data_IF_058892753776
#
_entry.id   IF_058892753776
#
_cell.length_a   1.000
_cell.length_b   1.000
_cell.length_c   1.000
_cell.angle_alpha   90.00
_cell.angle_beta   90.00
_cell.angle_gamma   90.00
#
_symmetry.space_group_name_H-M   'P 1'
#
loop_
_entity.id
_entity.type
_entity.pdbx_description
1 polymer ?
#
# COMPACT_ATOMS: atom_id res chain seq x y z
N UNK A 1 -19.64 -9.74 28.27
CA UNK A 1 -20.24 -11.05 27.29
C UNK A 1 -19.52 -11.10 25.91
N UNK A 2 -18.65 -11.72 25.90
CA UNK A 2 -17.69 -11.70 24.59
C UNK A 2 -18.65 -12.97 23.69
N UNK A 3 -18.44 -11.89 22.29
CA UNK A 3 -19.38 -12.41 21.09
C UNK A 3 -18.57 -13.17 20.42
N UNK A 4 -17.97 -14.32 20.41
CA UNK A 4 -16.91 -15.46 19.81
C UNK A 4 -16.99 -15.33 18.39
N UNK A 5 -15.64 -15.21 17.89
CA UNK A 5 -15.82 -15.26 15.89
C UNK A 5 -15.63 -16.07 15.99
N UNK A 6 -16.93 -17.05 15.77
CA UNK A 6 -17.25 -18.41 15.36
C UNK A 6 -17.93 -18.35 13.55
N UNK A 7 -17.59 -17.27 13.10
CA UNK A 7 -18.02 -17.31 11.24
C UNK A 7 -17.33 -18.17 10.44
N UNK A 8 -15.87 -19.35 11.04
CA UNK A 8 -15.29 -20.25 10.88
C UNK A 8 -15.61 -21.14 10.70
N UNK A 9 -17.41 -21.97 11.20
CA UNK A 9 -17.83 -22.96 11.54
C UNK A 9 -18.76 -23.69 10.68
N UNK A 10 -19.43 -22.12 9.35
CA UNK A 10 -20.17 -22.89 8.84
C UNK A 10 -19.72 -23.99 7.30
N UNK A 11 -20.31 -24.99 7.21
CA UNK A 11 -19.69 -25.38 6.08
C UNK A 11 -19.90 -25.31 4.91
N UNK A 12 -20.42 -24.39 4.52
CA UNK A 12 -20.79 -23.75 3.02
C UNK A 12 -19.64 -22.73 2.92
N UNK A 13 -19.00 -21.93 3.95
CA UNK A 13 -18.13 -20.97 4.35
C UNK A 13 -16.92 -21.01 3.44
N UNK A 14 -16.50 -22.71 3.79
CA UNK A 14 -15.80 -23.52 3.43
C UNK A 14 -15.39 -24.13 2.14
N UNK A 15 -16.95 -24.26 1.63
CA UNK A 15 -16.96 -24.70 0.27
C UNK A 15 -16.87 -23.80 -0.61
N UNK A 16 -17.47 -22.93 -0.07
CA UNK A 16 -17.52 -21.86 -0.93
C UNK A 16 -16.14 -21.09 -1.24
N UNK A 17 -15.04 -20.89 -0.18
CA UNK A 17 -13.92 -20.25 -0.38
C UNK A 17 -12.92 -21.64 -1.21
N UNK A 18 -13.29 -22.93 -0.72
CA UNK A 18 -12.55 -23.74 -1.80
C UNK A 18 -13.00 -24.06 -3.34
N UNK A 19 -14.29 -23.45 -3.83
CA UNK A 19 -14.73 -23.69 -5.18
C UNK A 19 -14.12 -22.27 -5.72
N UNK A 20 -14.07 -21.05 -4.97
CA UNK A 20 -13.46 -19.61 -5.69
C UNK A 20 -11.79 -20.05 -5.33
N UNK A 21 -10.94 -20.41 -4.77
CA UNK A 21 -9.80 -20.88 -5.36
C UNK A 21 -9.40 -21.97 -6.05
N UNK A 22 -10.41 -22.45 -6.17
CA UNK A 22 -10.63 -23.82 -7.89
C UNK A 22 -10.53 -22.61 -9.21
N UNK A 23 -11.41 -21.59 -9.11
CA UNK A 23 -11.65 -20.69 -9.96
C UNK A 23 -10.41 -19.88 -9.97
N UNK A 24 -9.69 -19.91 -10.91
CA UNK A 24 -8.40 -19.05 -11.25
C UNK A 24 -8.65 -17.26 -10.69
N UNK A 25 -8.98 -16.95 -9.60
CA UNK A 25 -9.03 -15.76 -9.02
C UNK A 25 -8.34 -14.46 -10.44
N UNK A 26 -7.72 -15.12 -10.89
CA UNK A 26 -6.92 -13.90 -12.45
C UNK A 26 -8.07 -12.92 -12.92
N UNK A 27 -9.62 -13.82 -12.88
CA UNK A 27 -10.18 -13.86 -14.16
C UNK A 27 -11.25 -12.77 -13.29
N UNK A 28 -11.08 -12.69 -11.70
CA UNK A 28 -12.21 -11.90 -10.64
C UNK A 28 -11.60 -10.35 -10.43
N UNK A 29 -10.38 -10.15 -10.93
CA UNK A 29 -9.70 -9.17 -10.15
C UNK A 29 -9.44 -7.56 -10.98
N UNK A 30 -10.73 -7.69 -11.80
CA UNK A 30 -11.46 -6.32 -12.68
C UNK A 30 -12.20 -4.95 -11.64
N UNK A 31 -11.53 -5.72 -10.45
CA UNK A 31 -12.32 -4.44 -9.75
C UNK A 31 -11.77 -3.36 -9.59
N UNK A 32 -12.85 -2.65 -9.62
CA UNK A 32 -12.32 -0.75 -9.43
C UNK A 32 -10.78 -1.13 -8.00
N UNK A 33 -9.73 -0.11 -8.43
CA UNK A 33 -9.17 0.01 -7.14
C UNK A 33 -9.18 1.67 -6.99
N UNK A 34 -9.44 1.66 -5.41
CA UNK A 34 -9.76 2.93 -4.88
C UNK A 34 -8.81 3.21 -4.01
N UNK A 35 -7.69 4.73 -4.00
CA UNK A 35 -6.57 4.33 -3.53
C UNK A 35 -7.52 5.99 -2.53
N UNK A 36 -7.12 6.00 -1.04
CA UNK A 36 -7.37 6.89 -0.11
C UNK A 36 -6.88 7.17 1.01
N UNK A 37 -7.02 7.96 1.82
CA UNK A 37 -6.35 7.45 3.49
C UNK A 37 -7.21 6.69 4.00
N UNK A 38 -7.10 6.23 5.40
CA UNK A 38 -7.70 5.09 5.74
C UNK A 38 -8.79 6.07 6.96
N UNK A 39 -9.99 6.05 6.73
CA UNK A 39 -10.89 6.65 7.82
C UNK A 39 -11.89 6.05 8.41
N UNK A 40 -12.08 4.62 8.00
CA UNK A 40 -13.21 3.60 8.56
C UNK A 40 -12.17 3.08 9.30
N UNK A 41 -12.87 2.13 10.04
CA UNK A 41 -12.37 1.27 11.14
C UNK A 41 -12.06 -0.21 10.43
N UNK A 42 -12.94 -0.89 9.79
CA UNK A 42 -12.54 -1.82 9.30
C UNK A 42 -11.58 -1.57 8.12
N UNK A 43 -11.20 -0.32 7.15
CA UNK A 43 -9.80 -0.32 6.62
C UNK A 43 -9.04 -0.30 7.56
N UNK A 44 -9.06 0.33 8.84
CA UNK A 44 -7.63 0.35 9.64
C UNK A 44 -7.38 -0.80 10.44
N UNK A 45 -8.47 -2.11 10.39
CA UNK A 45 -8.14 -3.37 10.79
C UNK A 45 -7.23 -4.08 9.43
N UNK A 46 -7.87 -3.62 8.19
CA UNK A 46 -7.14 -4.61 7.07
C UNK A 46 -6.05 -4.18 7.29
N UNK A 47 -6.22 -2.37 7.15
CA UNK A 47 -4.60 -2.11 6.91
C UNK A 47 -3.38 -2.62 7.77
N UNK A 48 -3.41 -2.84 9.09
CA UNK A 48 -2.77 -3.22 10.02
C UNK A 48 -2.62 -4.85 9.59
N UNK A 49 -3.17 -5.33 9.37
CA UNK A 49 -3.62 -7.11 9.19
C UNK A 49 -2.75 -7.31 7.67
N UNK A 50 -3.07 -6.71 6.41
CA UNK A 50 -1.77 -6.56 5.23
C UNK A 50 -0.39 -6.06 6.04
N UNK A 51 0.10 -5.02 6.52
CA UNK A 51 0.99 -4.55 6.76
C UNK A 51 2.10 -5.86 7.52
N UNK A 52 0.95 -6.63 8.77
CA UNK A 52 1.74 -7.81 10.08
C UNK A 52 2.01 -8.81 8.85
N UNK A 53 0.65 -8.87 8.03
CA UNK A 53 1.09 -10.79 7.14
C UNK A 53 2.42 -10.43 6.07
N UNK A 54 2.78 -8.95 5.66
CA UNK A 54 3.67 -9.04 4.85
C UNK A 54 4.92 -8.42 5.82
N UNK A 55 4.90 -7.74 6.51
CA UNK A 55 6.53 -7.57 7.19
C UNK A 55 7.14 -8.46 8.14
N UNK A 56 6.00 -9.15 8.98
CA UNK A 56 6.27 -10.15 10.08
C UNK A 56 6.41 -11.38 9.72
N UNK A 57 4.92 -11.69 9.24
CA UNK A 57 5.07 -13.35 8.31
C UNK A 57 5.77 -13.82 7.20
N UNK A 58 5.38 -12.60 6.28
CA UNK A 58 6.11 -13.18 4.81
C UNK A 58 7.24 -12.75 4.85
N UNK A 59 8.18 -11.54 5.00
CA UNK A 59 9.63 -10.86 5.30
C UNK A 59 9.97 -11.00 6.03
N UNK A 60 9.65 -11.54 7.13
CA UNK A 60 10.44 -12.05 8.42
C UNK A 60 11.01 -10.69 9.10
N UNK A 61 10.75 -9.75 8.51
CA UNK A 61 11.63 -8.35 8.43
C UNK A 61 11.42 -7.76 10.05
N UNK A 62 10.38 -7.76 10.73
CA UNK A 62 10.20 -6.99 12.23
C UNK A 62 9.59 -8.26 12.97
N UNK A 63 9.70 -8.56 13.83
CA UNK A 63 9.08 -9.01 15.22
C UNK A 63 7.77 -8.45 15.41
N UNK A 64 7.27 -6.86 15.49
CA UNK A 64 6.52 -6.18 15.39
C UNK A 64 6.32 -5.27 14.43
N UNK A 65 5.08 -5.32 13.38
CA UNK A 65 4.88 -3.88 12.46
C UNK A 65 4.96 -2.98 13.09
N UNK A 66 4.26 -2.60 14.37
CA UNK A 66 3.92 -1.31 14.66
C UNK A 66 4.54 -0.58 15.46
N UNK A 67 5.19 0.26 14.84
CA UNK A 67 6.38 1.14 15.96
C UNK A 67 5.96 2.69 16.33
N UNK A 68 6.67 3.21 16.81
CA UNK A 68 6.31 4.87 17.51
C UNK A 68 5.65 5.92 16.77
N UNK A 69 6.08 5.57 14.90
CA UNK A 69 5.78 6.43 14.30
C UNK A 69 4.44 6.24 13.75
N UNK A 70 3.75 4.97 14.07
CA UNK A 70 2.49 4.92 13.35
C UNK A 70 1.28 5.52 14.56
N UNK A 71 2.12 6.40 15.61
CA UNK A 71 1.32 7.18 16.34
C UNK A 71 0.50 8.55 15.98
N UNK A 72 1.52 8.94 14.51
CA UNK A 72 2.16 9.99 13.84
C UNK A 72 1.37 10.13 12.61
N UNK A 73 1.43 8.65 12.23
CA UNK A 73 1.32 8.52 10.31
C UNK A 73 -0.36 8.51 10.09
N UNK A 74 -0.28 8.64 8.46
CA UNK A 74 -1.18 8.68 8.35
C UNK A 74 -1.03 7.07 7.13
N UNK A 75 -2.18 6.44 6.84
CA UNK A 75 -1.95 5.54 6.73
C UNK A 75 -3.30 5.44 5.31
N UNK A 76 -2.47 5.04 4.04
CA UNK A 76 -3.17 5.04 2.76
C UNK A 76 -3.55 3.75 2.27
N UNK A 77 -4.27 3.68 1.95
CA UNK A 77 -5.13 2.18 1.24
C UNK A 77 -5.44 1.97 -0.01
N UNK A 78 -5.28 0.63 -1.01
CA UNK A 78 -5.60 0.32 -2.35
C UNK A 78 -7.09 -0.61 -1.88
N UNK A 79 -8.00 0.12 -2.32
CA UNK A 79 -9.09 -0.76 -1.80
C UNK A 79 -9.42 -1.45 -2.95
N UNK A 80 -10.23 -2.60 -3.48
CA UNK A 80 -10.72 -3.35 -4.19
C UNK A 80 -12.18 -3.31 -3.70
N UNK A 81 -12.91 -2.77 -5.07
CA UNK A 81 -14.09 -3.19 -4.49
C UNK A 81 -14.87 -3.88 -5.79
N UNK A 82 -16.19 -4.48 -5.40
CA UNK A 82 -16.58 -5.45 -5.46
C UNK A 82 -18.38 -4.59 -6.11
N UNK A 83 -18.64 -4.88 -7.59
CA UNK A 83 -20.42 -4.28 -7.62
C UNK A 83 -20.27 -3.31 -7.23
N UNK A 84 -18.92 -1.81 -7.06
CA UNK A 84 -18.92 -0.73 -6.93
C UNK A 84 -18.82 -0.32 -5.19
N UNK A 85 -18.98 -1.84 -4.44
CA UNK A 85 -18.95 -1.51 -2.88
C UNK A 85 -17.02 -1.56 -2.24
N UNK A 86 -17.06 -1.29 -1.57
CA UNK A 86 -15.56 -1.66 -0.71
C UNK A 86 -15.65 -2.69 -0.23
N UNK A 87 -14.95 -3.89 -0.86
CA UNK A 87 -14.29 -5.06 -0.46
C UNK A 87 -13.36 -5.42 0.65
N UNK A 88 -12.00 -5.26 -0.01
CA UNK A 88 -11.32 -5.98 0.47
C UNK A 88 -9.80 -4.37 0.34
N UNK A 89 -8.69 -4.30 1.46
CA UNK A 89 -7.66 -3.32 1.58
C UNK A 89 -6.91 -4.59 0.99
N UNK A 90 -6.09 -3.94 -0.56
CA UNK A 90 -5.11 -5.18 -1.19
C UNK A 90 -4.06 -4.30 -1.55
N UNK A 91 -3.78 -3.22 -0.70
CA UNK A 91 -2.32 -2.87 -0.19
C UNK A 91 -2.61 -1.32 0.26
N UNK A 92 -1.15 -1.57 0.96
CA UNK A 92 -1.02 -0.58 2.02
C UNK A 92 0.35 0.74 2.00
N UNK A 93 0.32 1.97 2.83
CA UNK A 93 1.26 2.81 2.48
C UNK A 93 1.36 3.22 3.84
N UNK A 94 2.48 3.36 4.50
CA UNK A 94 2.22 4.81 5.56
C UNK A 94 3.24 6.23 5.30
N UNK A 95 2.46 6.86 5.74
CA UNK A 95 3.16 8.59 5.72
C UNK A 95 3.45 8.67 6.91
N UNK A 96 4.70 9.98 7.27
CA UNK A 96 4.74 10.33 8.69
C UNK A 96 5.64 11.76 8.85
N UNK A 97 4.84 12.81 9.13
CA UNK A 97 6.31 13.88 9.41
C UNK A 97 7.34 13.53 10.06
N UNK A 98 8.40 14.04 9.75
CA UNK A 98 9.78 14.08 10.70
C UNK A 98 10.55 15.77 10.82
N UNK A 99 10.04 16.32 11.33
CA UNK A 99 10.16 17.96 11.32
C UNK A 99 9.11 18.82 10.98
N UNK A 100 9.76 20.18 10.63
CA UNK A 100 9.27 21.18 9.76
C UNK A 100 8.29 20.62 8.31
N UNK A 101 8.86 20.28 7.62
CA UNK A 101 8.70 19.85 6.01
C UNK A 101 9.99 18.57 5.67
N UNK A 102 10.04 17.56 6.54
CA UNK A 102 10.61 16.42 6.08
C UNK A 102 9.24 15.24 6.32
N UNK A 103 9.11 14.37 5.56
CA UNK A 103 8.23 13.14 5.87
C UNK A 103 8.99 12.19 5.20
N UNK A 104 8.27 11.03 5.83
CA UNK A 104 9.16 9.69 5.58
C UNK A 104 7.91 8.96 4.74
N UNK A 105 7.95 8.32 3.94
CA UNK A 105 7.59 7.21 3.43
C UNK A 105 8.02 5.71 4.18
N UNK A 106 6.82 4.68 4.19
CA UNK A 106 7.47 3.18 4.74
C UNK A 106 6.29 2.22 4.35
N UNK A 107 6.17 0.98 5.17
CA UNK A 107 5.01 0.11 4.66
C UNK A 107 4.33 0.07 3.86
N UNK A 108 4.95 0.14 2.50
CA UNK A 108 4.45 -0.29 1.62
C UNK A 108 4.22 -1.76 1.13
N UNK A 109 2.88 -1.89 1.22
CA UNK A 109 3.08 -3.11 0.68
C UNK A 109 1.25 -3.47 -0.01
N UNK A 110 1.39 -4.94 -0.88
CA UNK A 110 0.03 -5.25 -1.77
C UNK A 110 0.53 -6.53 -1.45
N UNK A 111 -1.06 -7.19 -1.48
CA UNK A 111 -1.56 -8.32 -0.90
C UNK A 111 -0.93 -9.32 -2.34
N UNK A 112 -0.43 -10.61 -2.19
CA UNK A 112 -0.23 -11.52 -2.88
C UNK A 112 -0.75 -11.71 -4.08
N UNK A 113 -1.91 -11.86 -4.09
CA UNK A 113 -2.81 -11.67 -5.03
C UNK A 113 -2.52 -10.82 -6.43
N UNK A 114 -2.95 -10.14 -5.70
CA UNK A 114 -2.82 -8.29 -6.39
C UNK A 114 -1.53 -8.15 -6.95
N UNK A 115 -0.01 -8.40 -6.66
CA UNK A 115 0.97 -7.74 -6.93
C UNK A 115 1.63 -8.14 -8.25
N UNK A 116 0.77 -9.06 -9.28
CA UNK A 116 1.06 -8.67 -10.44
C UNK A 116 0.57 -7.39 -11.39
N UNK A 117 -0.47 -6.76 -10.48
CA UNK A 117 -0.77 -5.51 -11.22
C UNK A 117 -0.01 -4.65 -10.75
N UNK A 118 1.16 -4.16 -11.30
CA UNK A 118 1.85 -3.18 -11.03
C UNK A 118 2.07 -1.74 -10.84
N UNK A 119 0.60 -1.54 -11.30
CA UNK A 119 -0.10 -0.20 -10.71
C UNK A 119 -0.37 -0.39 -9.48
N UNK A 120 -0.71 -0.86 -8.62
CA UNK A 120 -1.33 -0.71 -7.14
C UNK A 120 -0.26 0.07 -6.53
N UNK A 121 0.80 -0.55 -6.43
CA UNK A 121 2.31 -0.05 -5.99
C UNK A 121 2.68 1.39 -6.22
N UNK A 122 2.53 1.35 -7.64
CA UNK A 122 2.84 2.99 -8.21
C UNK A 122 1.60 4.03 -8.03
N UNK A 123 0.19 3.34 -7.57
CA UNK A 123 -0.68 4.42 -7.64
C UNK A 123 -0.44 4.71 -5.71
N UNK A 124 0.00 4.31 -4.86
CA UNK A 124 0.41 3.90 -3.87
C UNK A 124 1.35 4.91 -3.71
N UNK A 125 2.47 5.08 -4.03
CA UNK A 125 3.68 5.61 -3.91
C UNK A 125 3.25 7.31 -4.30
N UNK A 126 2.37 7.13 -5.27
CA UNK A 126 2.39 8.29 -6.05
C UNK A 126 1.22 8.90 -5.16
N UNK A 127 0.10 8.60 -4.81
CA UNK A 127 -0.65 8.96 -3.64
C UNK A 127 0.10 9.30 -2.21
N UNK A 128 1.25 8.71 -1.73
CA UNK A 128 1.63 9.20 -0.35
C UNK A 128 2.52 10.36 -0.67
N UNK A 129 3.22 10.52 -1.96
CA UNK A 129 4.40 11.67 -2.33
C UNK A 129 3.23 12.66 -2.55
N UNK A 130 2.44 12.57 -3.34
CA UNK A 130 1.32 14.00 -2.99
C UNK A 130 0.35 14.16 -2.10
N UNK A 131 0.22 13.28 -1.12
CA UNK A 131 -0.23 13.75 -0.31
C UNK A 131 0.54 14.75 0.82
N UNK A 132 2.06 14.02 1.01
CA UNK A 132 2.61 14.55 2.01
C UNK A 132 2.85 16.03 1.37
N UNK A 133 3.28 16.17 0.08
CA UNK A 133 3.37 17.32 -1.10
C UNK A 133 2.53 18.62 -0.45
N UNK A 134 0.74 18.21 -0.28
CA UNK A 134 0.14 18.95 -0.07
C UNK A 134 -0.15 19.34 1.51
N UNK A 135 0.93 18.66 2.35
CA UNK A 135 0.51 18.66 3.73
C UNK A 135 1.76 19.66 4.04
N UNK A 136 2.65 19.83 2.89
CA UNK A 136 3.69 21.11 2.94
C UNK A 136 5.18 20.24 2.75
N UNK A 137 5.10 19.25 2.69
CA UNK A 137 6.13 18.17 2.49
C UNK A 137 7.15 18.80 1.18
N UNK A 138 9.08 19.35 1.87
CA UNK A 138 9.98 19.27 0.68
C UNK A 138 10.53 18.84 1.24
N UNK A 139 10.55 17.64 1.61
CA UNK A 139 11.85 16.32 1.36
C UNK A 139 10.54 14.98 1.75
N UNK A 140 11.03 14.47 0.96
CA UNK A 140 9.91 13.04 1.14
C UNK A 140 10.90 11.99 1.15
N UNK A 141 11.44 11.58 1.76
CA UNK A 141 11.98 10.09 2.00
C UNK A 141 11.52 8.85 2.95
N UNK A 142 12.38 7.96 1.62
CA UNK A 142 12.06 5.91 2.06
C UNK A 142 13.38 5.41 2.17
N UNK A 143 13.19 4.54 3.30
CA UNK A 143 14.03 3.27 3.31
C UNK A 143 13.25 2.03 2.39
N UNK A 144 14.33 2.04 1.39
CA UNK A 144 13.70 1.25 0.42
C UNK A 144 14.42 -0.28 0.20
N UNK A 145 14.26 -1.09 0.26
CA UNK A 145 14.73 -2.62 -0.51
C UNK A 145 15.46 -2.48 -1.00
N UNK A 146 16.92 -2.91 -1.15
CA UNK A 146 18.12 -2.85 -2.33
C UNK A 146 17.26 -3.02 -3.88
N UNK A 147 16.61 -4.52 -3.77
CA UNK A 147 15.68 -5.17 -4.55
C UNK A 147 15.12 -4.60 -5.46
N UNK A 148 14.49 -3.30 -4.74
CA UNK A 148 13.39 -2.48 -5.26
C UNK A 148 13.57 -1.51 -5.79
N UNK A 149 15.03 -1.03 -5.70
CA UNK A 149 15.66 0.20 -5.82
C UNK A 149 15.32 0.82 -7.49
N UNK A 150 15.75 0.18 -8.29
CA UNK A 150 15.31 0.13 -9.77
C UNK A 150 14.17 0.73 -9.84
N UNK A 151 12.83 0.10 -9.24
CA UNK A 151 11.48 -0.03 -9.73
C UNK A 151 11.62 1.45 -8.72
N UNK A 152 11.83 2.26 -7.37
CA UNK A 152 11.51 3.50 -7.47
C UNK A 152 12.44 4.41 -8.17
N UNK A 153 13.71 4.49 -8.59
CA UNK A 153 14.42 4.97 -9.60
C UNK A 153 13.26 5.27 -10.88
N UNK A 154 12.66 4.67 -11.16
CA UNK A 154 11.14 4.97 -12.95
C UNK A 154 10.65 5.18 -12.31
N UNK A 155 10.16 5.59 -11.11
CA UNK A 155 9.08 6.26 -10.25
C UNK A 155 9.58 7.61 -9.62
N UNK A 156 11.15 8.60 -10.12
CA UNK A 156 11.29 9.20 -9.96
C UNK A 156 11.81 10.07 -8.42
N UNK A 157 12.26 8.87 -8.24
CA UNK A 157 13.13 8.51 -6.93
C UNK A 157 14.80 8.82 -6.81
N UNK A 158 15.74 9.08 -6.19
CA UNK A 158 16.76 9.42 -6.09
C UNK A 158 17.68 8.76 -5.25
N UNK A 159 18.43 7.53 -5.36
CA UNK A 159 19.37 6.92 -4.45
C UNK A 159 20.33 7.90 -3.71
N UNK A 160 19.89 7.86 -2.04
CA UNK A 160 21.45 9.03 -1.64
C UNK A 160 21.97 8.36 -0.77
N UNK A 161 21.74 7.17 -0.30
CA UNK A 161 22.93 6.25 0.91
C UNK A 161 22.18 4.66 0.82
N UNK A 162 23.23 3.92 0.73
CA UNK A 162 23.33 2.61 1.18
C UNK A 162 23.40 2.34 2.77
N UNK A 163 22.26 1.73 3.77
CA UNK A 163 22.10 1.72 4.65
C UNK A 163 21.63 -0.36 5.15
N UNK A 164 21.76 -0.67 5.89
CA UNK A 164 21.37 -2.07 6.59
C UNK A 164 20.33 -1.62 7.10
N UNK A 165 19.05 -2.24 7.21
CA UNK A 165 17.90 -2.41 8.14
C UNK A 165 18.05 -3.96 8.08
N UNK A 166 17.85 -4.30 10.00
CA UNK A 166 17.73 -5.18 10.34
C UNK A 166 18.68 -6.52 9.73
N UNK A 167 19.66 -6.34 8.79
CA UNK A 167 20.70 -7.34 7.99
C UNK A 167 20.56 -7.17 7.08
N UNK A 168 19.41 -6.61 6.60
CA UNK A 168 18.92 -6.42 4.86
C UNK A 168 19.36 -5.57 3.84
N UNK A 169 20.36 -5.44 3.38
CA UNK A 169 20.73 -4.43 2.22
C UNK A 169 19.36 -3.22 1.80
N UNK A 170 19.50 -1.97 2.47
CA UNK A 170 18.56 -1.34 2.37
C UNK A 170 19.40 0.00 1.46
N UNK A 171 18.13 0.95 0.61
CA UNK A 171 18.66 1.98 0.19
C UNK A 171 18.12 3.38 0.77
N UNK A 172 18.56 4.41 0.93
CA UNK A 172 17.63 5.51 1.54
C UNK A 172 17.35 6.60 0.26
N UNK A 173 16.68 6.58 -0.36
CA UNK A 173 15.85 6.99 -0.95
C UNK A 173 15.09 8.77 -1.18
N UNK A 174 14.93 9.30 -1.88
CA UNK A 174 14.67 10.41 -2.32
C UNK A 174 13.46 10.73 -3.30
N UNK A 175 12.14 11.14 -2.89
CA UNK A 175 11.46 11.53 -3.78
C UNK A 175 11.50 12.79 -4.32
N UNK A 176 11.34 12.96 -5.81
CA UNK A 176 11.90 14.41 -7.04
C UNK A 176 10.43 15.05 -6.74
N UNK A 177 9.90 15.37 -5.95
CA UNK A 177 8.34 16.22 -5.42
C UNK A 177 7.97 17.17 -7.16
N UNK A 178 8.69 17.17 -7.96
CA UNK A 178 8.15 17.59 -9.34
C UNK A 178 7.28 16.70 -10.05
N UNK A 179 7.67 15.81 -10.30
CA UNK A 179 7.16 14.77 -10.62
C UNK A 179 5.87 14.71 -10.44
N UNK A 180 5.17 14.78 -9.37
CA UNK A 180 4.20 14.50 -8.55
C UNK A 180 3.27 15.55 -8.19
N UNK A 181 2.21 15.31 -8.66
CA UNK A 181 0.99 16.45 -8.56
C UNK A 181 0.37 16.71 -7.46
N UNK A 182 -0.21 17.68 -7.10
CA UNK A 182 -1.17 18.02 -5.91
C UNK A 182 -2.18 17.10 -6.14
N UNK A 183 -2.65 16.74 -5.24
CA UNK A 183 -3.91 16.15 -5.23
C UNK A 183 -4.80 16.65 -3.93
N UNK A 184 -6.06 16.56 -4.50
CA UNK A 184 -7.12 17.03 -3.28
C UNK A 184 -7.49 16.06 -1.77
N UNK A 185 -7.30 15.91 -0.74
CA UNK A 185 -7.03 14.58 0.06
C UNK A 185 -8.44 14.19 0.16
N UNK A 186 -9.14 15.12 0.31
CA UNK A 186 -10.35 15.04 0.48
C UNK A 186 -11.63 13.84 -0.33
N UNK A 187 -10.93 13.77 -1.40
CA UNK A 187 -11.73 13.34 -2.23
C UNK A 187 -10.76 11.37 -2.10
N UNK A 188 -11.95 10.62 -2.07
CA UNK A 188 -11.91 9.11 -2.57
C UNK A 188 -11.21 9.61 -4.07
N UNK A 189 -9.92 9.09 -3.81
CA UNK A 189 -9.87 8.24 -5.39
C UNK A 189 -10.41 7.38 -6.09
N UNK A 190 -11.10 7.55 -7.41
CA UNK A 190 -11.27 6.69 -7.84
C UNK A 190 -10.20 6.91 -9.23
N UNK A 191 -9.61 6.26 -9.50
CA UNK A 191 -8.87 6.07 -10.38
C UNK A 191 -8.83 4.24 -10.97
N UNK A 192 -9.23 4.51 -12.11
CA UNK A 192 -9.00 3.03 -12.76
C UNK A 192 -7.26 2.96 -13.37
N UNK A 193 -6.84 2.60 -12.16
CA UNK A 193 -5.56 2.25 -12.06
C UNK A 193 -4.75 1.72 -13.05
N UNK A 194 -5.72 0.64 -13.62
CA UNK A 194 -5.44 -0.11 -14.76
C UNK A 194 -5.31 -0.15 -16.10
N UNK A 195 -6.42 1.17 -16.58
CA UNK A 195 -6.42 1.48 -17.33
C UNK A 195 -5.66 2.47 -18.35
N UNK A 196 -3.92 3.00 -18.37
CA UNK A 196 -3.22 3.73 -18.82
C UNK A 196 -2.04 2.69 -19.19
N UNK A 197 -2.20 1.90 -18.98
CA UNK A 197 -1.24 0.51 -19.67
C UNK A 197 -1.46 0.17 -20.94
N UNK A 198 -2.44 0.60 -21.71
CA UNK A 198 -2.45 0.08 -23.12
C UNK A 198 -2.63 1.09 -24.06
N UNK A 199 -2.11 2.36 -23.93
CA UNK A 199 -2.01 3.75 -25.38
C UNK A 199 -0.56 3.55 -25.48
N UNK A 200 0.35 3.16 -25.00
CA UNK A 200 1.75 3.68 -25.48
C UNK A 200 3.02 2.28 -26.16
N UNK A 201 1.63 1.75 -26.96
CA UNK A 201 2.64 0.55 -27.90
C UNK A 201 2.02 0.70 -29.64
N UNK A 202 1.91 1.81 -30.52
CA UNK A 202 2.03 1.83 -31.26
C UNK A 202 2.95 2.89 -32.70
#
# INVERSE_FOLDING_TARGET
MYLDDDLATFPWVSRINRELEAYRIEQFVSGDIVIKLVSEDWERQQYYRLREATFRYEQQLLQEDRDEHDFKALGIVAICQMFGEPDQVVGAVRIFPDGAMTWWGGRLCVDPLYRHHHCIGKALINAAVSTAKQLGCQTFLATVQQQNERYFQKLYWESCKEIDVAQIPHVLMRAQLAHYPLRNISQAYMQHACQEVHHETS
#
